data_IF_774075548252
#
_entry.id   IF_774075548252
#
_cell.length_a   1.000
_cell.length_b   1.000
_cell.length_c   1.000
_cell.angle_alpha   90.00
_cell.angle_beta   90.00
_cell.angle_gamma   90.00
#
_symmetry.space_group_name_H-M   'P 1'
#
loop_
_entity.id
_entity.type
_entity.pdbx_description
1 polymer ?
#
# COMPACT_ATOMS: atom_id res chain seq x y z
N UNK A 1 49.35 -6.06 -12.74
CA UNK A 1 48.46 -6.10 -11.65
C UNK A 1 48.11 -4.41 -11.99
N UNK A 2 47.42 -3.85 -13.25
CA UNK A 2 46.83 -2.58 -12.95
C UNK A 2 45.82 -2.33 -11.55
N UNK A 3 46.59 -1.35 -10.40
CA UNK A 3 46.12 -1.00 -9.75
C UNK A 3 44.91 0.08 -10.04
N UNK A 4 44.15 -0.33 -9.15
CA UNK A 4 42.36 0.05 -9.44
C UNK A 4 42.24 1.75 -9.96
N UNK A 5 42.40 2.44 -10.42
CA UNK A 5 42.25 3.94 -10.48
C UNK A 5 41.55 4.55 -8.95
N UNK A 6 42.00 5.23 -8.58
CA UNK A 6 41.45 5.37 -7.05
C UNK A 6 39.57 5.93 -7.51
N UNK A 7 38.91 5.42 -8.28
CA UNK A 7 37.57 5.86 -8.43
C UNK A 7 36.83 6.15 -7.02
N UNK A 8 36.36 7.00 -6.72
CA UNK A 8 35.59 7.96 -5.69
C UNK A 8 33.77 7.02 -5.33
N UNK A 9 33.75 6.77 -4.57
CA UNK A 9 32.25 6.66 -4.16
C UNK A 9 31.08 6.95 -5.18
N UNK A 10 31.52 8.37 -4.95
CA UNK A 10 30.68 9.11 -5.53
C UNK A 10 30.38 9.48 -6.80
N UNK A 11 31.60 8.58 -7.70
CA UNK A 11 31.70 8.77 -9.52
C UNK A 11 30.38 7.25 -9.14
N UNK A 12 30.65 6.28 -8.77
CA UNK A 12 29.74 4.90 -9.16
C UNK A 12 28.18 4.95 -8.57
N UNK A 13 28.12 6.10 -7.38
CA UNK A 13 27.18 6.21 -6.78
C UNK A 13 26.38 7.26 -7.78
N UNK A 14 27.21 7.59 -8.43
CA UNK A 14 26.46 9.08 -9.67
C UNK A 14 25.74 8.12 -10.70
N UNK A 15 26.78 6.94 -11.23
CA UNK A 15 26.11 6.20 -12.44
C UNK A 15 25.08 5.06 -12.19
N UNK A 16 24.84 4.80 -11.19
CA UNK A 16 23.82 4.20 -9.90
C UNK A 16 22.64 5.00 -10.10
N UNK A 17 22.61 6.21 -9.68
CA UNK A 17 21.51 7.23 -9.65
C UNK A 17 21.20 7.22 -10.41
N UNK A 18 21.76 7.91 -11.57
CA UNK A 18 21.39 8.55 -12.87
C UNK A 18 20.37 6.96 -13.67
N UNK A 19 20.69 6.30 -13.14
CA UNK A 19 19.80 4.97 -13.92
C UNK A 19 18.04 4.78 -13.38
N UNK A 20 18.25 5.19 -11.65
CA UNK A 20 17.17 5.13 -11.15
C UNK A 20 16.40 6.16 -11.02
N UNK A 21 17.34 7.39 -11.49
CA UNK A 21 16.39 8.78 -11.79
C UNK A 21 15.19 8.86 -13.04
N UNK A 22 16.07 7.99 -14.26
CA UNK A 22 15.43 7.41 -15.44
C UNK A 22 13.86 6.86 -15.25
N UNK A 23 14.44 5.64 -14.28
CA UNK A 23 13.39 4.76 -13.63
C UNK A 23 12.11 5.53 -13.29
N UNK A 24 12.61 6.28 -12.34
CA UNK A 24 11.55 6.99 -11.47
C UNK A 24 10.43 7.78 -12.60
N UNK A 25 11.34 8.54 -13.50
CA UNK A 25 10.77 9.49 -15.03
C UNK A 25 9.67 8.56 -15.57
N UNK A 26 10.20 7.24 -15.45
CA UNK A 26 9.55 6.24 -16.48
C UNK A 26 8.12 5.66 -16.41
N UNK A 27 8.29 5.42 -14.34
CA UNK A 27 7.16 5.56 -13.35
C UNK A 27 6.18 6.77 -13.53
N UNK A 28 6.74 7.62 -13.25
CA UNK A 28 6.09 8.89 -13.54
C UNK A 28 5.03 9.36 -14.70
N UNK A 29 5.32 8.44 -15.58
CA UNK A 29 4.33 8.68 -16.79
C UNK A 29 5.78 9.64 -17.97
N UNK A 30 6.62 10.33 -17.74
CA UNK A 30 7.21 11.37 -17.96
C UNK A 30 7.99 10.53 -19.56
N UNK A 31 8.27 11.48 -20.81
CA UNK A 31 8.84 10.46 -21.71
C UNK A 31 10.37 10.44 -21.65
N UNK A 32 10.68 9.55 -21.60
CA UNK A 32 12.25 9.19 -21.32
C UNK A 32 12.33 8.05 -22.63
N UNK A 33 13.68 8.10 -23.51
CA UNK A 33 13.98 7.33 -24.39
C UNK A 33 14.05 5.79 -23.26
N UNK A 34 13.96 4.59 -24.06
CA UNK A 34 13.91 3.16 -23.51
C UNK A 34 15.05 2.99 -22.31
N UNK A 35 14.92 2.59 -21.51
CA UNK A 35 16.31 1.70 -20.68
C UNK A 35 16.78 1.40 -21.37
N UNK A 36 18.48 1.62 -21.77
CA UNK A 36 19.00 1.16 -23.00
C UNK A 36 20.05 -0.14 -21.85
N UNK A 37 20.55 -0.34 -22.95
CA UNK A 37 21.86 -1.83 -22.39
C UNK A 37 22.79 -1.44 -21.83
N UNK A 38 23.38 0.34 -22.16
CA UNK A 38 24.44 0.61 -22.22
C UNK A 38 24.22 1.51 -20.48
N UNK A 39 23.18 2.02 -19.69
CA UNK A 39 22.97 2.49 -18.53
C UNK A 39 22.58 0.84 -17.83
N UNK A 40 22.00 0.07 -18.07
CA UNK A 40 21.95 -1.33 -17.17
C UNK A 40 23.20 -1.90 -17.27
N UNK A 41 24.44 -2.02 -18.16
CA UNK A 41 25.45 -2.24 -17.81
C UNK A 41 26.47 -1.44 -17.05
N UNK A 42 26.18 0.13 -16.94
CA UNK A 42 26.69 1.12 -16.12
C UNK A 42 26.47 0.93 -14.52
N UNK A 43 25.52 0.65 -14.49
CA UNK A 43 24.74 0.26 -12.76
C UNK A 43 25.16 -0.94 -12.36
N UNK A 44 24.91 -1.60 -13.39
CA UNK A 44 25.54 -2.92 -12.91
C UNK A 44 27.39 -3.08 -12.77
N UNK A 45 27.84 -2.38 -13.25
CA UNK A 45 29.85 -2.43 -13.24
C UNK A 45 29.60 -1.71 -12.21
N UNK A 46 29.04 -0.31 -11.57
CA UNK A 46 29.38 0.49 -10.74
C UNK A 46 28.76 -0.15 -9.40
N UNK A 47 27.72 -1.29 -9.23
CA UNK A 47 26.98 -1.84 -8.20
C UNK A 47 28.44 -2.77 -7.87
N UNK A 48 28.57 -3.39 -8.88
CA UNK A 48 30.30 -4.82 -8.32
C UNK A 48 30.78 -3.90 -7.83
N UNK A 49 30.79 -3.00 -8.61
CA UNK A 49 32.74 -2.04 -8.29
C UNK A 49 32.70 -1.46 -6.49
N UNK A 50 31.68 -1.00 -6.50
CA UNK A 50 31.17 -0.44 -4.76
C UNK A 50 31.14 -1.58 -3.79
N UNK A 51 30.45 -3.03 -4.31
CA UNK A 51 30.48 -4.01 -3.43
C UNK A 51 32.06 -4.92 -3.53
N UNK A 52 32.99 -4.53 -4.12
CA UNK A 52 34.02 -5.46 -4.20
C UNK A 52 35.06 -4.48 -3.59
N UNK A 53 34.95 -3.28 -3.85
CA UNK A 53 36.03 -2.57 -3.26
C UNK A 53 36.03 -1.06 -2.93
N UNK A 54 34.51 -1.10 -2.24
CA UNK A 54 34.04 0.43 -1.92
C UNK A 54 33.46 0.37 -0.37
N UNK A 55 32.69 0.49 -0.10
CA UNK A 55 31.39 0.59 1.37
C UNK A 55 30.55 0.42 0.34
N UNK A 56 29.78 -1.18 0.29
CA UNK A 56 28.17 -1.66 0.09
C UNK A 56 27.41 -1.08 1.01
N UNK A 57 27.96 -0.80 2.38
CA UNK A 57 26.76 0.09 3.36
C UNK A 57 26.50 0.93 2.81
N UNK A 58 27.46 2.04 2.82
CA UNK A 58 26.85 3.48 2.28
C UNK A 58 26.35 3.23 0.50
N UNK A 59 26.76 2.18 -0.14
CA UNK A 59 25.50 2.00 -1.06
C UNK A 59 23.94 1.68 -0.52
N UNK A 60 23.81 1.17 0.43
CA UNK A 60 22.43 0.51 0.61
C UNK A 60 21.57 1.46 1.87
N UNK A 61 22.60 2.60 2.25
CA UNK A 61 22.00 3.91 3.09
C UNK A 61 21.58 4.78 1.69
N UNK A 62 22.37 4.96 0.80
CA UNK A 62 22.03 5.52 -0.18
C UNK A 62 20.96 5.09 -1.17
N UNK A 63 20.46 3.81 -1.24
CA UNK A 63 19.28 3.58 -1.45
C UNK A 63 18.13 3.54 -0.86
N UNK A 64 18.41 3.73 0.31
CA UNK A 64 17.01 3.81 1.47
C UNK A 64 17.02 5.01 1.18
N UNK A 65 17.84 6.69 1.39
CA UNK A 65 17.91 7.47 1.26
C UNK A 65 16.53 8.13 -0.24
N UNK A 66 17.14 7.42 -1.52
CA UNK A 66 16.65 7.79 -2.69
C UNK A 66 15.19 7.37 -2.59
N UNK A 67 14.85 5.96 -2.16
CA UNK A 67 13.29 6.02 -2.05
C UNK A 67 12.29 6.62 -0.85
N UNK A 68 13.30 6.78 0.20
CA UNK A 68 12.69 7.97 1.60
C UNK A 68 12.62 9.33 0.57
N UNK A 69 13.65 10.12 -0.13
CA UNK A 69 13.14 10.99 -0.95
C UNK A 69 11.97 11.29 -1.61
N UNK A 70 12.00 9.92 -2.80
CA UNK A 70 10.90 9.76 -3.77
C UNK A 70 9.40 9.87 -3.11
N UNK A 71 9.44 9.11 -1.62
CA UNK A 71 8.36 8.91 -1.20
C UNK A 71 7.62 10.32 -0.37
N UNK A 72 8.69 10.95 0.18
CA UNK A 72 8.42 12.74 0.54
C UNK A 72 8.41 13.54 -0.51
N UNK A 73 9.12 13.93 -1.13
CA UNK A 73 9.20 14.86 -2.45
C UNK A 73 7.89 14.41 -3.52
N UNK A 74 7.72 13.32 -3.76
CA UNK A 74 6.48 13.19 -4.93
C UNK A 74 5.44 12.26 -4.05
N UNK A 75 4.96 11.26 -3.63
CA UNK A 75 4.27 10.42 -3.32
C UNK A 75 3.49 11.24 -2.58
N UNK A 76 3.76 11.88 -1.38
CA UNK A 76 2.95 12.41 -0.06
C UNK A 76 2.64 13.87 -0.73
N UNK A 77 3.11 14.74 -1.50
CA UNK A 77 2.80 15.68 -1.68
C UNK A 77 1.45 15.34 -2.80
N UNK A 78 1.74 14.69 -3.95
CA UNK A 78 0.53 14.21 -4.56
C UNK A 78 -0.98 13.56 -3.80
N UNK A 79 -0.92 12.94 -2.99
CA UNK A 79 -2.06 12.11 -1.94
C UNK A 79 -2.53 13.63 -1.36
N UNK A 80 -1.41 14.35 -0.49
CA UNK A 80 -2.14 15.78 0.44
C UNK A 80 -2.84 16.56 -0.18
N UNK A 81 -2.76 16.93 -1.63
CA UNK A 81 -3.56 17.45 -2.51
C UNK A 81 -4.98 17.10 -3.19
N UNK A 82 -5.67 15.99 -2.68
CA UNK A 82 -5.88 14.88 -2.46
C UNK A 82 -7.45 14.84 -1.76
N UNK A 83 -8.63 14.79 -1.59
CA UNK A 83 -9.67 13.89 -0.61
C UNK A 83 -10.47 13.14 -0.97
N UNK A 84 -10.75 12.06 -0.45
CA UNK A 84 -12.40 11.43 -0.66
C UNK A 84 -12.05 10.16 -1.51
N UNK A 85 -12.42 10.20 -2.78
CA UNK A 85 -11.96 8.85 -3.80
C UNK A 85 -11.06 9.71 -4.41
N UNK A 86 -10.58 10.88 -4.95
CA UNK A 86 -9.80 11.60 -5.57
C UNK A 86 -8.28 10.66 -4.81
N UNK A 87 -8.26 10.76 -3.57
CA UNK A 87 -7.34 10.55 -2.62
C UNK A 87 -6.98 9.03 -2.60
N UNK A 88 -8.23 8.27 -2.92
CA UNK A 88 -8.18 7.18 -2.90
C UNK A 88 -7.54 6.19 -4.14
N UNK A 89 -7.82 6.96 -5.25
CA UNK A 89 -7.79 6.30 -6.35
C UNK A 89 -5.73 7.04 -6.61
N UNK A 90 -5.56 8.09 -6.01
CA UNK A 90 -3.98 8.37 -6.24
C UNK A 90 -3.27 7.12 -5.09
N UNK A 91 -4.06 7.28 -3.86
CA UNK A 91 -3.02 5.94 -3.23
C UNK A 91 -2.70 4.81 -3.30
N UNK A 92 -3.99 4.11 -4.25
CA UNK A 92 -3.85 2.97 -4.76
C UNK A 92 -2.78 2.85 -6.08
N UNK A 93 -2.90 3.90 -7.18
CA UNK A 93 -1.86 4.02 -7.99
C UNK A 93 -0.84 4.49 -7.37
N UNK A 94 -0.39 4.74 -6.27
CA UNK A 94 1.16 5.43 -6.09
C UNK A 94 1.66 4.16 -5.15
N UNK A 95 1.09 3.13 -4.51
CA UNK A 95 1.22 2.30 -4.55
C UNK A 95 1.81 1.36 -5.06
N UNK A 96 0.73 1.01 -6.40
CA UNK A 96 1.21 0.30 -7.38
C UNK A 96 2.63 0.62 -7.96
N UNK A 97 2.70 1.75 -8.11
CA UNK A 97 4.05 2.39 -8.54
C UNK A 97 5.24 2.29 -7.63
N UNK A 98 4.81 2.36 -6.70
CA UNK A 98 6.07 1.67 -5.87
C UNK A 98 6.42 0.34 -5.51
N UNK A 99 5.55 -0.09 -5.64
CA UNK A 99 5.49 -1.90 -5.64
C UNK A 99 7.05 -2.03 -7.30
N UNK A 100 6.21 -1.26 -7.95
CA UNK A 100 7.02 -1.77 -9.29
C UNK A 100 8.47 -0.74 -9.26
N UNK A 101 8.66 0.21 -8.40
CA UNK A 101 10.11 0.84 -8.38
C UNK A 101 10.80 0.39 -7.43
N UNK A 102 9.95 -0.27 -6.49
CA UNK A 102 11.13 -0.98 -5.94
C UNK A 102 11.65 -2.83 -6.35
N UNK A 103 10.60 -3.36 -7.42
CA UNK A 103 11.00 -4.43 -8.34
C UNK A 103 12.38 -3.95 -8.62
N UNK A 104 11.99 -2.74 -9.82
CA UNK A 104 12.93 -2.68 -10.78
C UNK A 104 14.22 -2.43 -9.89
N UNK A 105 14.20 -1.40 -8.89
CA UNK A 105 15.47 -1.18 -8.60
C UNK A 105 16.12 -2.08 -7.37
N UNK A 106 15.39 -3.24 -6.70
CA UNK A 106 16.41 -3.83 -6.09
C UNK A 106 16.45 -5.12 -7.00
N UNK A 107 16.16 -5.36 -8.45
CA UNK A 107 16.55 -6.16 -9.40
C UNK A 107 17.80 -5.14 -10.10
N UNK A 108 18.29 -4.07 -10.04
CA UNK A 108 19.81 -3.43 -10.83
C UNK A 108 20.68 -3.60 -9.15
N UNK A 109 20.08 -3.79 -8.30
CA UNK A 109 21.19 -4.10 -7.01
C UNK A 109 21.56 -5.36 -6.85
N UNK A 110 20.94 -6.43 -7.25
CA UNK A 110 20.94 -7.79 -6.76
C UNK A 110 22.14 -8.11 -6.06
N UNK A 111 23.20 -7.68 -6.79
CA UNK A 111 24.61 -8.54 -6.37
C UNK A 111 24.93 -7.61 -4.71
N UNK A 112 24.42 -6.37 -4.47
CA UNK A 112 24.20 -5.77 -3.11
C UNK A 112 23.69 -6.45 -2.74
N UNK A 113 22.27 -7.04 -2.46
CA UNK A 113 21.51 -7.97 -1.52
C UNK A 113 22.15 -9.36 -1.17
N UNK A 114 22.76 -10.06 -2.51
CA UNK A 114 23.27 -11.36 -2.32
C UNK A 114 25.00 -11.10 -1.83
N UNK A 115 25.74 -10.20 -1.96
CA UNK A 115 27.46 -10.85 -2.07
C UNK A 115 27.49 -9.77 -0.54
N UNK A 116 26.62 -8.68 0.19
CA UNK A 116 26.31 -8.54 1.38
C UNK A 116 25.45 -8.52 2.15
N UNK A 117 24.24 -7.83 1.68
CA UNK A 117 23.04 -8.06 2.90
C UNK A 117 22.67 -9.28 3.50
N UNK A 118 22.64 -10.34 2.94
CA UNK A 118 22.55 -11.86 3.10
C UNK A 118 23.72 -12.10 4.04
N UNK A 119 24.94 -12.13 3.67
CA UNK A 119 25.98 -12.02 4.64
C UNK A 119 26.23 -11.19 6.30
N UNK A 120 25.69 -9.87 6.34
CA UNK A 120 25.19 -8.76 7.12
C UNK A 120 23.87 -9.58 7.98
N UNK A 121 23.17 -10.57 7.39
CA UNK A 121 21.67 -10.29 7.71
C UNK A 121 21.17 -9.21 8.21
N UNK A 122 21.31 -8.50 7.11
CA UNK A 122 20.23 -7.24 6.98
C UNK A 122 19.47 -7.42 6.10
N UNK A 123 18.16 -6.64 6.40
CA UNK A 123 16.88 -6.70 5.61
C UNK A 123 17.57 -6.28 4.42
N UNK A 124 16.46 -6.94 2.83
CA UNK A 124 16.92 -7.06 1.64
C UNK A 124 16.61 -5.36 1.30
N UNK A 125 16.56 -5.15 -0.18
CA UNK A 125 16.85 -3.89 -0.04
C UNK A 125 14.69 -4.11 -1.24
N UNK A 126 14.50 -5.28 -0.98
CA UNK A 126 12.95 -5.43 -1.41
C UNK A 126 12.18 -5.05 -0.34
N UNK A 127 12.72 -5.46 1.55
CA UNK A 127 12.05 -5.65 2.18
C UNK A 127 12.31 -4.09 2.57
N UNK A 128 13.58 -3.21 2.68
CA UNK A 128 13.75 -2.22 3.01
C UNK A 128 12.82 -0.98 2.15
N UNK A 129 12.34 -1.10 1.00
CA UNK A 129 11.90 -0.25 -0.31
C UNK A 129 10.27 -0.78 0.26
N UNK A 130 9.69 -1.69 0.54
CA UNK A 130 8.19 -1.84 0.98
C UNK A 130 8.05 -0.96 2.29
N UNK A 131 8.81 -1.23 3.31
CA UNK A 131 9.24 -0.56 4.39
C UNK A 131 9.23 0.64 4.47
N UNK A 132 9.63 1.76 3.41
CA UNK A 132 9.35 2.90 3.72
C UNK A 132 8.32 3.75 3.03
N UNK A 133 7.44 2.99 2.07
CA UNK A 133 6.03 3.46 1.84
C UNK A 133 5.11 3.16 3.27
N UNK A 134 4.98 1.98 3.87
CA UNK A 134 4.65 2.05 5.01
C UNK A 134 4.56 2.99 5.98
N UNK A 135 5.75 3.11 6.12
CA UNK A 135 6.65 4.32 7.31
C UNK A 135 6.50 5.45 7.08
N UNK A 136 6.64 5.78 5.81
CA UNK A 136 6.16 7.36 5.38
C UNK A 136 5.03 7.94 4.69
N UNK A 137 4.11 6.75 3.88
CA UNK A 137 3.30 6.68 2.80
C UNK A 137 1.95 6.83 3.99
N UNK A 138 1.60 5.39 3.70
CA UNK A 138 0.65 4.47 4.79
C UNK A 138 0.12 5.02 6.14
N UNK A 139 1.23 4.99 7.06
CA UNK A 139 1.36 6.00 8.18
C UNK A 139 0.21 6.83 8.16
N UNK A 140 0.72 7.78 7.84
CA UNK A 140 0.32 9.03 7.21
C UNK A 140 -1.09 8.96 6.61
N UNK A 141 -1.37 8.17 6.05
CA UNK A 141 -2.66 8.25 5.15
C UNK A 141 -3.73 7.76 5.44
N UNK A 142 -3.41 6.23 6.47
CA UNK A 142 -4.03 5.29 6.75
C UNK A 142 -5.74 5.53 7.28
N UNK A 143 -5.21 6.90 7.99
CA UNK A 143 -7.00 7.15 8.57
C UNK A 143 -8.01 7.47 7.66
N UNK A 144 -7.23 8.56 6.70
CA UNK A 144 -8.30 9.24 5.83
C UNK A 144 -8.71 8.18 4.69
N UNK A 145 -7.85 7.06 4.46
CA UNK A 145 -8.15 6.13 3.55
C UNK A 145 -9.27 5.54 4.24
N UNK A 146 -9.12 4.95 5.40
CA UNK A 146 -9.98 4.48 6.29
C UNK A 146 -11.66 5.12 6.14
N UNK A 147 -11.73 6.41 6.54
CA UNK A 147 -12.45 7.14 6.58
C UNK A 147 -13.48 7.01 5.44
N UNK A 148 -12.59 7.68 4.29
CA UNK A 148 -13.23 7.90 2.75
C UNK A 148 -13.93 6.59 2.61
N UNK A 149 -12.91 5.31 2.71
CA UNK A 149 -13.58 3.90 2.37
C UNK A 149 -15.09 3.65 3.34
N UNK A 150 -15.38 3.89 4.82
CA UNK A 150 -16.09 3.72 5.55
C UNK A 150 -17.53 4.85 4.48
N UNK A 151 -17.13 5.93 3.99
CA UNK A 151 -18.24 6.68 3.68
C UNK A 151 -18.76 6.05 2.81
N UNK A 152 -17.69 5.49 1.57
CA UNK A 152 -18.42 4.44 0.29
C UNK A 152 -19.44 3.41 0.47
N UNK A 153 -18.84 2.92 1.72
CA UNK A 153 -19.45 1.89 2.26
C UNK A 153 -21.09 2.19 2.62
N UNK A 154 -21.06 3.14 3.15
CA UNK A 154 -22.14 4.30 3.75
C UNK A 154 -22.96 4.35 2.19
N UNK A 155 -22.79 4.91 1.61
CA UNK A 155 -23.54 5.08 0.39
C UNK A 155 -23.98 4.05 -0.09
N UNK A 156 -23.08 3.10 -0.45
CA UNK A 156 -23.54 1.67 -1.05
C UNK A 156 -24.89 0.95 -0.13
N UNK A 157 -24.98 1.17 1.19
CA UNK A 157 -25.43 0.83 1.83
C UNK A 157 -27.16 1.37 1.82
N UNK A 158 -27.65 2.36 1.27
CA UNK A 158 -28.24 3.63 1.21
C UNK A 158 -28.48 3.49 -0.40
N UNK A 159 -27.88 2.59 -1.10
CA UNK A 159 -28.21 1.99 -2.27
C UNK A 159 -27.42 2.90 -3.50
N UNK A 160 -26.76 3.86 -3.46
CA UNK A 160 -26.14 4.31 -3.89
C UNK A 160 -24.80 3.76 -4.65
N UNK A 161 -24.44 3.81 -6.21
CA UNK A 161 -23.13 3.29 -6.80
C UNK A 161 -21.95 3.48 -6.41
N UNK A 162 -21.25 2.63 -6.20
CA UNK A 162 -19.70 3.38 -5.68
C UNK A 162 -19.01 2.38 -6.88
N UNK A 163 -17.60 2.90 -6.85
CA UNK A 163 -16.41 2.14 -7.33
C UNK A 163 -16.03 0.76 -6.45
N UNK A 164 -16.30 -0.09 -6.61
CA UNK A 164 -15.98 -1.22 -5.77
C UNK A 164 -14.61 -1.83 -6.37
N UNK A 165 -14.31 -1.51 -7.36
CA UNK A 165 -12.81 -1.85 -7.99
C UNK A 165 -11.86 -1.24 -7.16
N UNK A 166 -11.97 0.31 -6.81
CA UNK A 166 -11.17 1.38 -5.81
C UNK A 166 -11.63 0.58 -4.83
N UNK A 167 -12.23 0.26 -4.09
CA UNK A 167 -12.55 -0.06 -2.43
C UNK A 167 -11.45 -1.21 -2.49
N UNK A 168 -11.39 -2.26 -3.07
CA UNK A 168 -10.59 -3.50 -3.70
C UNK A 168 -9.18 -3.24 -3.56
N UNK A 169 -9.07 -2.20 -4.63
CA UNK A 169 -7.60 -1.81 -5.10
C UNK A 169 -6.73 -0.86 -3.41
N UNK A 170 -7.67 0.11 -2.48
CA UNK A 170 -7.14 0.40 -1.34
C UNK A 170 -7.14 -0.55 -0.20
N UNK A 171 -8.26 -1.23 -0.25
CA UNK A 171 -8.31 -2.59 1.13
C UNK A 171 -7.04 -3.58 0.78
N UNK A 172 -6.28 -3.18 -0.62
CA UNK A 172 -5.06 -4.33 -0.83
C UNK A 172 -4.25 -3.24 -0.03
N UNK A 173 -3.59 -2.23 -0.60
CA UNK A 173 -3.11 -1.29 0.37
C UNK A 173 -2.77 -1.48 1.87
N UNK A 174 -3.94 -1.64 2.29
CA UNK A 174 -4.41 -1.74 3.95
C UNK A 174 -3.44 -3.60 4.22
N UNK A 175 -3.79 -4.00 3.12
CA UNK A 175 -3.50 -5.63 3.40
C UNK A 175 -1.42 -6.21 3.13
N UNK A 176 -1.49 -5.43 2.35
CA UNK A 176 0.15 -5.52 1.50
C UNK A 176 1.24 -4.74 2.64
N UNK A 177 0.73 -3.77 3.20
CA UNK A 177 1.68 -2.75 4.02
C UNK A 177 1.68 -3.40 5.59
N UNK A 178 0.79 -4.48 6.18
CA UNK A 178 0.73 -5.35 7.17
C UNK A 178 2.17 -6.64 6.57
N UNK A 179 3.26 -6.33 5.55
CA UNK A 179 4.23 -6.90 4.96
C UNK A 179 4.17 -8.61 5.55
N UNK A 180 2.88 -9.12 5.12
CA UNK A 180 2.81 -10.54 5.11
C UNK A 180 2.08 -10.87 6.34
N UNK A 181 1.34 -10.24 7.36
CA UNK A 181 0.31 -10.21 8.21
C UNK A 181 -0.66 -9.60 8.09
N UNK A 182 -2.07 -9.85 8.81
CA UNK A 182 -3.07 -9.16 8.46
C UNK A 182 -3.14 -7.84 9.10
N UNK A 183 -1.83 -7.63 10.15
CA UNK A 183 -2.19 -6.76 11.09
C UNK A 183 -2.87 -5.07 10.56
N UNK A 184 -2.33 -4.76 9.57
CA UNK A 184 -2.51 -3.40 9.22
C UNK A 184 -3.74 -3.40 9.16
N UNK A 185 -4.32 -4.29 7.92
CA UNK A 185 -5.88 -4.76 7.92
C UNK A 185 -6.72 -4.27 8.59
N UNK A 186 -6.59 -5.45 9.99
CA UNK A 186 -7.47 -5.40 11.12
C UNK A 186 -7.26 -4.28 11.71
N UNK A 187 -6.08 -3.97 11.98
CA UNK A 187 -6.00 -2.88 13.14
C UNK A 187 -6.73 -1.17 13.01
N UNK A 188 -6.13 -0.93 11.38
CA UNK A 188 -6.60 0.15 10.92
C UNK A 188 -7.52 0.47 10.38
N UNK A 189 -8.28 -0.50 9.76
CA UNK A 189 -9.10 -0.64 8.96
C UNK A 189 -10.60 -1.30 9.58
N UNK A 190 -10.46 -2.79 9.24
CA UNK A 190 -11.32 -3.61 9.80
C UNK A 190 -11.87 -3.17 11.00
N UNK A 191 -11.40 -3.11 11.94
CA UNK A 191 -11.78 -2.97 13.80
C UNK A 191 -12.85 -1.15 13.18
N UNK A 192 -12.39 -0.47 12.75
CA UNK A 192 -13.10 0.84 12.52
C UNK A 192 -14.79 0.12 11.41
N UNK A 193 -14.21 -0.60 10.76
CA UNK A 193 -15.55 -0.69 9.79
C UNK A 193 -16.27 -1.66 10.86
N UNK A 194 -16.37 -2.64 11.60
CA UNK A 194 -16.54 -3.34 12.13
C UNK A 194 -17.61 -2.61 13.31
N UNK A 195 -16.79 -1.44 13.68
CA UNK A 195 -17.32 -0.89 14.47
C UNK A 195 -18.82 0.06 14.35
N UNK A 196 -18.12 0.82 12.74
CA UNK A 196 -19.20 1.51 11.95
C UNK A 196 -20.13 1.08 11.77
N UNK A 197 -20.20 -0.98 11.30
CA UNK A 197 -21.05 -1.47 10.57
C UNK A 197 -22.15 -1.51 11.69
N UNK A 198 -21.81 -1.95 12.86
CA UNK A 198 -22.60 -2.47 14.49
C UNK A 198 -23.64 -0.93 14.30
N UNK A 199 -22.76 0.48 14.36
CA UNK A 199 -23.71 1.50 15.06
C UNK A 199 -24.61 1.56 14.20
N UNK A 200 -24.14 1.73 12.92
CA UNK A 200 -25.31 1.35 11.29
C UNK A 200 -26.51 0.66 11.59
N UNK A 201 -26.54 -0.49 11.67
CA UNK A 201 -27.70 -1.40 11.91
C UNK A 201 -28.43 -1.36 13.17
N UNK A 202 -27.57 -0.93 14.36
CA UNK A 202 -28.51 -0.40 15.44
C UNK A 202 -29.52 0.66 14.95
N UNK A 203 -28.78 1.87 14.59
CA UNK A 203 -29.38 2.87 14.07
C UNK A 203 -30.72 2.46 13.14
N UNK A 204 -29.99 1.57 12.24
CA UNK A 204 -31.37 0.91 11.29
C UNK A 204 -32.43 0.78 11.77
N UNK A 205 -31.81 -0.46 12.84
CA UNK A 205 -33.26 -1.63 13.68
C UNK A 205 -33.93 -0.13 13.76
N UNK A 206 -33.74 0.61 15.10
CA UNK A 206 -34.07 1.55 15.98
C UNK A 206 -35.27 1.82 15.21
N UNK A 207 -35.12 2.46 13.97
CA UNK A 207 -35.81 2.98 12.82
C UNK A 207 -36.73 2.16 12.24
N UNK A 208 -36.74 0.98 12.20
CA UNK A 208 -37.59 0.37 11.41
C UNK A 208 -38.32 -0.44 12.32
N UNK A 209 -38.17 -0.58 14.10
CA UNK A 209 -38.93 -0.98 15.20
C UNK A 209 -39.95 0.74 15.34
N UNK A 210 -40.00 1.36 15.35
CA UNK A 210 -40.28 3.01 15.01
C UNK A 210 -41.23 2.91 13.68
N UNK A 211 -40.91 2.58 12.35
CA UNK A 211 -42.10 3.12 11.42
C UNK A 211 -42.85 1.55 10.69
N UNK A 212 -42.13 0.14 11.33
CA UNK A 212 -43.22 -0.61 10.53
C UNK A 212 -43.41 -1.92 11.20
N UNK A 213 -44.91 -2.52 10.51
CA UNK A 213 -44.99 -3.41 11.24
C UNK A 213 -44.98 -4.54 11.53
N UNK A 214 -44.80 -5.26 12.58
CA UNK A 214 -43.95 -6.64 12.99
C UNK A 214 -43.25 -7.03 11.81
N UNK A 215 -44.53 -7.92 10.69
CA UNK A 215 -44.08 -8.86 10.10
C UNK A 215 -42.73 -8.47 9.09
N UNK A 216 -42.54 -7.04 8.24
CA UNK A 216 -41.62 -6.95 7.48
C UNK A 216 -40.54 -7.11 8.04
N UNK A 217 -39.94 -6.69 9.68
CA UNK A 217 -39.13 -6.75 10.74
C UNK A 217 -38.06 -8.15 10.14
N UNK A 218 -38.96 -9.32 10.33
CA UNK A 218 -38.63 -10.78 10.62
C UNK A 218 -37.32 -10.94 9.46
N UNK A 219 -37.57 -10.28 8.14
CA UNK A 219 -36.40 -10.63 6.82
C UNK A 219 -35.54 -9.41 6.59
N UNK A 220 -35.46 -8.79 7.54
CA UNK A 220 -34.23 -7.05 7.16
C UNK A 220 -33.24 -7.90 7.79
N UNK A 221 -32.73 -8.59 8.96
CA UNK A 221 -31.90 -8.70 9.06
C UNK A 221 -30.79 -9.91 8.34
N UNK A 222 -32.11 -10.67 8.02
CA UNK A 222 -31.26 -11.73 6.89
C UNK A 222 -30.79 -11.10 5.07
N UNK A 223 -31.74 -9.74 4.42
CA UNK A 223 -31.27 -9.50 3.52
C UNK A 223 -30.25 -8.24 4.16
N UNK A 224 -29.65 -8.34 5.09
CA UNK A 224 -28.87 -6.91 5.99
C UNK A 224 -27.37 -7.74 5.38
N UNK A 225 -27.62 -8.76 6.06
CA UNK A 225 -26.69 -10.28 6.11
C UNK A 225 -25.81 -10.50 4.80
N UNK A 226 -27.66 -10.53 4.09
CA UNK A 226 -26.65 -10.88 2.66
C UNK A 226 -26.04 -9.91 1.92
N UNK A 227 -26.52 -8.56 1.75
CA UNK A 227 -25.65 -7.51 1.67
C UNK A 227 -24.24 -7.43 2.00
N UNK A 228 -24.22 -7.68 3.17
CA UNK A 228 -22.88 -8.01 4.12
C UNK A 228 -21.83 -8.76 3.47
N UNK A 229 -22.03 -9.66 3.08
CA UNK A 229 -21.54 -11.09 2.67
C UNK A 229 -21.19 -10.71 0.97
N UNK A 230 -21.86 -10.44 0.53
CA UNK A 230 -21.38 -9.13 -1.14
C UNK A 230 -20.89 -8.70 -1.51
N UNK A 231 -20.69 -7.91 -0.18
CA UNK A 231 -19.23 -6.72 0.06
C UNK A 231 -18.33 -7.10 0.50
N UNK A 232 -18.14 -8.13 1.42
CA UNK A 232 -17.06 -9.04 1.82
C UNK A 232 -16.32 -9.37 0.57
N UNK A 233 -17.24 -10.39 -0.35
CA UNK A 233 -16.98 -11.41 -1.29
C UNK A 233 -16.14 -10.38 -2.71
N UNK A 234 -16.90 -8.64 -2.55
CA UNK A 234 -16.21 -7.99 -3.67
C UNK A 234 -14.93 -6.87 -3.54
N UNK A 235 -14.61 -7.06 -2.16
CA UNK A 235 -14.00 -5.53 -1.59
C UNK A 235 -13.21 -5.81 -0.43
N UNK A 236 -13.31 -6.46 0.53
CA UNK A 236 -13.03 -7.05 1.63
C UNK A 236 -12.42 -8.27 1.77
N UNK A 237 -11.28 -8.24 2.72
CA UNK A 237 -10.84 -9.72 3.40
C UNK A 237 -11.62 -10.83 3.52
N UNK A 238 -11.08 -12.08 3.16
CA UNK A 238 -12.33 -13.63 3.57
C UNK A 238 -12.54 -13.20 4.93
N UNK A 239 -11.24 -12.72 5.90
CA UNK A 239 -11.22 -13.05 7.20
C UNK A 239 -12.24 -12.31 7.97
N UNK A 240 -13.12 -11.17 7.11
CA UNK A 240 -13.94 -10.36 7.78
C UNK A 240 -15.46 -10.57 7.85
N UNK A 241 -15.59 -11.80 6.85
CA UNK A 241 -17.09 -12.42 7.08
C UNK A 241 -17.72 -12.86 8.29
N UNK A 242 -16.59 -14.09 9.11
CA UNK A 242 -16.90 -14.48 10.23
C UNK A 242 -17.58 -13.38 11.59
N UNK A 243 -16.36 -12.44 11.53
CA UNK A 243 -16.66 -11.19 12.13
C UNK A 243 -17.65 -10.58 12.39
N UNK A 244 -18.62 -9.82 11.05
CA UNK A 244 -19.72 -9.39 10.57
C UNK A 244 -20.79 -10.21 11.03
N UNK A 245 -20.59 -11.54 11.40
CA UNK A 245 -21.96 -12.30 11.44
C UNK A 245 -21.46 -12.01 12.96
N UNK A 246 -20.68 -11.95 14.01
CA UNK A 246 -20.38 -11.69 15.47
C UNK A 246 -21.10 -10.47 15.78
N UNK A 247 -20.93 -9.48 14.78
CA UNK A 247 -21.29 -8.09 15.34
C UNK A 247 -23.22 -8.40 14.83
N UNK A 248 -23.96 -9.13 13.89
CA UNK A 248 -25.48 -9.24 14.33
C UNK A 248 -25.74 -9.60 15.55
N UNK A 249 -25.21 -10.65 15.91
CA UNK A 249 -25.22 -11.37 17.14
C UNK A 249 -25.48 -10.05 18.40
N UNK A 250 -24.65 -9.47 18.66
CA UNK A 250 -24.67 -8.26 19.22
C UNK A 250 -25.73 -7.01 19.13
N UNK A 251 -26.64 -7.51 18.25
CA UNK A 251 -27.45 -6.58 17.50
C UNK A 251 -28.83 -6.89 18.05
N UNK A 252 -28.76 -7.74 17.72
CA UNK A 252 -30.40 -8.96 17.29
C UNK A 252 -30.61 -8.98 18.76
N UNK A 253 -29.73 -9.77 19.80
CA UNK A 253 -30.16 -10.23 21.07
C UNK A 253 -30.12 -9.34 21.92
N UNK A 254 -30.06 -7.97 21.60
CA UNK A 254 -30.08 -7.17 22.74
C UNK A 254 -31.09 -6.10 22.80
N UNK A 255 -32.02 -5.92 21.62
CA UNK A 255 -33.41 -4.82 21.22
C UNK A 255 -34.28 -5.91 21.08
#
# INVERSE_FOLDING_TARGET
MVAPTEIKFEVEWSNIQQGFTKLIRMIEGESEPAFNQEIMMMMHTATYRICAYKNPQQLYDKYRELIENYAIQTVLPSLREKHDECMLRELAKRWNAHKLLVRLFSRRLVYLDDSFLSKKGLPSLREVGLNCFRDQVYREMQSMAAEAILALIHKEREGEQIDRELVRNVIDVFVENGMGTLKKYEEDFERLMLQDTASYYSSKASRWIQEESCLDYTLKPQQCLQRERERVTHYLHPTTEPKLFEVRYGIIIWN
#
